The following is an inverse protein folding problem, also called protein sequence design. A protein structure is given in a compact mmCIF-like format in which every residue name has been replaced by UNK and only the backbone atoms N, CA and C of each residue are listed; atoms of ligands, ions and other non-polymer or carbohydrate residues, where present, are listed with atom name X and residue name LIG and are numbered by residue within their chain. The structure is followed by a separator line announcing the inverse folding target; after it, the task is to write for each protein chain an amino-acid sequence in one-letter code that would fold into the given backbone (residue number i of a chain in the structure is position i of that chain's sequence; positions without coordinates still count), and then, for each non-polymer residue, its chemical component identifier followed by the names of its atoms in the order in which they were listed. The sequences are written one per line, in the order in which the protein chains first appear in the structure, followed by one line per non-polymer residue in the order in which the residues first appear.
data_IF_945504996396
#
_entry.id   IF_945504996396
#
_cell.length_a   1.000
_cell.length_b   1.000
_cell.length_c   1.000
_cell.angle_alpha   90.00
_cell.angle_beta   90.00
_cell.angle_gamma   90.00
#
_symmetry.space_group_name_H-M   'P 1'
#
loop_
_entity.id
_entity.type
_entity.pdbx_description
1 polymer ?
#
# COMPACT_ATOMS: atom_id res chain seq x y z
N UNK A 1 -1.72 10.49 -10.71
CA UNK A 1 -1.73 10.19 -9.75
C UNK A 1 -0.81 10.16 -8.74
N UNK A 2 0.39 11.26 -8.15
CA UNK A 2 0.98 10.66 -7.43
C UNK A 2 1.37 9.82 -6.39
N UNK A 3 2.26 9.05 -6.24
CA UNK A 3 2.35 8.20 -5.60
C UNK A 3 1.97 8.49 -4.09
N UNK A 4 2.57 9.87 -3.53
CA UNK A 4 2.80 10.50 -2.19
C UNK A 4 0.76 10.70 -1.96
N UNK A 5 0.01 10.95 -3.00
CA UNK A 5 -0.76 11.01 -2.53
C UNK A 5 -1.90 9.69 -2.56
N UNK A 6 -1.43 8.49 -3.50
CA UNK A 6 -2.10 7.32 -3.60
C UNK A 6 -2.00 6.38 -2.08
N UNK A 7 -0.77 7.17 -1.63
CA UNK A 7 -0.18 6.66 -0.13
C UNK A 7 -1.30 7.41 1.34
N UNK A 8 -1.31 8.62 1.17
CA UNK A 8 -1.86 9.35 1.92
C UNK A 8 -3.58 9.04 1.97
N UNK A 9 -4.02 8.45 0.40
CA UNK A 9 -5.07 7.82 0.81
C UNK A 9 -5.59 6.17 0.71
N UNK A 10 -4.32 5.77 0.95
CA UNK A 10 -4.24 4.36 1.09
C UNK A 10 -4.60 3.90 3.17
N UNK A 11 -3.21 5.29 3.60
CA UNK A 11 -3.34 5.40 4.77
C UNK A 11 -4.72 5.94 5.61
N UNK A 12 -5.09 7.07 5.39
CA UNK A 12 -7.04 6.76 5.14
C UNK A 12 -7.57 5.58 5.53
N UNK A 13 -7.45 4.78 4.56
CA UNK A 13 -8.60 3.89 3.88
C UNK A 13 -8.17 2.45 4.85
N UNK A 14 -6.73 2.61 5.47
CA UNK A 14 -6.32 1.50 6.35
C UNK A 14 -6.87 1.75 8.09
N UNK A 15 -6.62 3.25 8.23
CA UNK A 15 -6.67 3.76 9.30
C UNK A 15 -8.02 3.57 9.78
N UNK A 16 -8.53 4.03 8.60
CA UNK A 16 -10.32 3.73 9.24
C UNK A 16 -11.32 2.18 9.20
N UNK A 17 -9.98 1.48 8.74
CA UNK A 17 -10.34 -0.41 8.95
C UNK A 17 -10.01 -0.75 10.97
N UNK A 18 -10.87 -0.86 11.53
CA UNK A 18 -11.38 -1.11 13.04
C UNK A 18 -10.80 -2.64 12.52
N UNK A 19 -10.67 -3.34 11.94
CA UNK A 19 -10.37 -4.41 12.07
C UNK A 19 -8.53 -5.28 11.66
N UNK A 20 -8.45 -4.10 10.95
CA UNK A 20 -6.93 -4.52 10.05
C UNK A 20 -5.54 -4.29 11.56
N UNK A 21 -6.04 -3.23 13.08
CA UNK A 21 -5.18 -2.90 13.70
C UNK A 21 -4.13 -2.17 12.94
N UNK A 22 -3.66 -1.43 12.31
CA UNK A 22 -2.85 -1.02 12.06
C UNK A 22 -2.17 -0.28 12.91
N UNK A 23 -1.05 0.28 13.35
CA UNK A 23 -0.28 1.05 14.14
C UNK A 23 0.60 2.30 13.04
N UNK A 24 0.90 1.55 12.18
CA UNK A 24 1.97 2.52 11.99
C UNK A 24 2.15 1.77 10.13
N UNK A 25 2.46 3.34 9.45
CA UNK A 25 2.98 2.96 7.71
C UNK A 25 3.85 4.35 7.52
N UNK A 26 4.84 3.45 6.90
CA UNK A 26 6.28 3.84 6.45
C UNK A 26 6.60 3.67 5.02
N UNK A 27 6.52 5.10 4.59
CA UNK A 27 6.87 4.57 2.90
C UNK A 27 8.39 5.15 2.32
N UNK A 28 8.98 3.97 2.01
CA UNK A 28 10.15 4.18 1.27
C UNK A 28 9.80 4.53 -0.12
N UNK A 29 10.16 5.90 -0.15
CA UNK A 29 9.95 6.27 -1.96
C UNK A 29 11.08 6.10 -2.37
N UNK A 30 12.39 5.71 -2.15
CA UNK A 30 13.32 5.19 -2.83
C UNK A 30 12.95 3.85 -3.63
N UNK A 31 12.56 2.99 -2.83
CA UNK A 31 12.05 1.90 -2.99
C UNK A 31 10.85 1.58 -3.45
N UNK A 32 9.36 2.23 -3.06
CA UNK A 32 8.49 2.44 -3.48
C UNK A 32 7.98 1.22 -3.18
N UNK A 33 7.94 1.42 -1.53
CA UNK A 33 7.86 0.11 -0.96
C UNK A 33 6.70 1.21 0.27
N UNK A 34 5.79 0.56 1.17
CA UNK A 34 4.74 0.87 2.06
C UNK A 34 5.13 -0.27 3.17
N UNK A 35 5.37 0.16 4.08
CA UNK A 35 5.66 -0.88 5.52
C UNK A 35 4.26 -1.09 6.20
N UNK A 36 3.66 -1.65 6.28
CA UNK A 36 2.44 -1.32 7.08
C UNK A 36 2.96 -2.31 8.45
N UNK A 37 3.12 -1.77 9.59
CA UNK A 37 2.97 -1.97 11.03
C UNK A 37 1.13 -2.28 11.55
N UNK A 38 1.09 -3.35 12.08
CA UNK A 38 0.10 -3.71 12.73
C UNK A 38 0.36 -3.95 14.61
N UNK A 39 -0.93 -3.62 15.57
CA UNK A 39 -0.87 -3.57 16.59
C UNK A 39 0.18 -4.86 17.27
N UNK A 40 0.12 -6.22 16.40
CA UNK A 40 0.30 -7.65 16.44
C UNK A 40 1.74 -7.57 16.50
N UNK A 41 2.20 -6.46 15.95
CA UNK A 41 3.84 -6.18 15.82
C UNK A 41 4.24 -6.87 14.71
N UNK A 42 3.50 -7.18 13.61
CA UNK A 42 3.61 -7.84 12.25
C UNK A 42 3.63 -6.13 11.71
N UNK A 43 4.58 -6.99 10.54
CA UNK A 43 4.95 -5.84 9.41
C UNK A 43 4.68 -6.84 8.29
N UNK A 44 3.76 -5.87 7.29
CA UNK A 44 3.33 -6.19 5.65
C UNK A 44 4.29 -4.96 4.90
N UNK A 45 4.33 -5.72 3.81
CA UNK A 45 5.10 -4.51 2.95
C UNK A 45 4.51 -4.67 1.34
N UNK A 46 4.19 -3.39 1.09
CA UNK A 46 2.83 -3.61 0.10
C UNK A 46 4.02 -2.49 -1.09
N UNK A 47 4.74 -3.02 -2.17
CA UNK A 47 5.23 -2.31 -3.49
C UNK A 47 3.91 -1.87 -4.14
N UNK A 48 4.58 -0.73 -4.53
CA UNK A 48 3.75 0.17 -5.11
C UNK A 48 4.73 0.60 -6.71
N UNK A 49 4.20 -0.32 -7.63
CA UNK A 49 5.03 0.28 -9.38
C UNK A 49 3.47 0.55 -10.03
N UNK A 50 4.30 2.02 -10.64
CA UNK A 50 3.66 2.24 -11.84
C UNK A 50 3.66 1.02 -12.99
N UNK A 51 2.59 1.16 -13.14
CA UNK A 51 2.20 0.14 -14.77
C UNK A 51 2.22 0.90 -15.61
N UNK A 52 3.47 1.05 -16.46
CA UNK A 52 3.30 1.53 -17.49
C UNK A 52 2.99 0.51 -18.76
N UNK A 53 3.00 -0.51 -18.41
CA UNK A 53 2.48 -1.43 -19.57
C UNK A 53 1.66 -2.39 -18.73
N UNK A 54 0.09 -1.92 -17.99
CA UNK A 54 -0.87 -3.13 -17.77
C UNK A 54 -2.33 -3.07 -18.79
N UNK A 55 -2.84 -3.14 -19.45
CA UNK A 55 -3.85 -3.51 -20.62
C UNK A 55 -3.29 -4.86 -20.22
N UNK A 56 -2.67 -5.59 -19.98
CA UNK A 56 -2.42 -6.99 -19.94
C UNK A 56 -2.71 -7.67 -18.96
N UNK A 57 -2.24 -7.19 -18.14
CA UNK A 57 -2.54 -7.99 -16.68
C UNK A 57 -3.39 -7.92 -15.59
N UNK A 58 -4.67 -7.28 -15.78
CA UNK A 58 -5.73 -7.37 -15.22
C UNK A 58 -7.14 -8.54 -16.32
N UNK A 59 -6.11 -8.91 -17.32
CA UNK A 59 -7.28 -10.10 -18.17
C UNK A 59 -7.03 -11.05 -17.96
N UNK A 60 -6.03 -11.31 -17.01
CA UNK A 60 -5.56 -12.94 -16.40
C UNK A 60 -5.96 -13.69 -15.87
N UNK A 61 -6.38 -12.39 -14.20
CA UNK A 61 -6.61 -12.88 -13.49
C UNK A 61 -8.19 -13.73 -13.34
N UNK A 62 -8.57 -14.88 -13.86
CA UNK A 62 -9.71 -15.46 -14.09
C UNK A 62 -9.50 -16.80 -13.20
#
# INVERSE_FOLDING_TARGET
MDLNCFRDRLFDLLNDSEEMGITDLNADEQNSLIAVRTESGKVFEIVCREATDREDRWKNAE
#
